data_IF_609575102125
#
_entry.id   IF_609575102125
#
_cell.length_a   1.000
_cell.length_b   1.000
_cell.length_c   1.000
_cell.angle_alpha   90.00
_cell.angle_beta   90.00
_cell.angle_gamma   90.00
#
_symmetry.space_group_name_H-M   'P 1'
#
loop_
_entity.id
_entity.type
_entity.pdbx_description
1 polymer ?
#
# COMPACT_ATOMS: atom_id res chain seq x y z
N UNK A 1 -4.47 -6.80 -37.27
CA UNK A 1 -3.71 -7.71 -36.86
C UNK A 1 -3.41 -8.34 -35.84
N UNK A 2 -3.63 -9.66 -36.45
CA UNK A 2 -3.92 -10.90 -35.19
C UNK A 2 -2.38 -10.98 -34.89
N UNK A 3 -1.97 -11.55 -33.59
CA UNK A 3 -0.80 -11.94 -33.54
C UNK A 3 -1.42 -13.09 -32.95
N UNK A 4 -1.55 -14.50 -34.24
CA UNK A 4 -1.09 -15.93 -33.66
C UNK A 4 -0.28 -16.05 -32.64
N UNK A 5 -0.80 -16.57 -31.63
CA UNK A 5 -0.32 -16.65 -30.44
C UNK A 5 -0.03 -18.34 -30.90
N UNK A 6 1.73 -18.76 -31.25
CA UNK A 6 1.50 -20.13 -31.47
C UNK A 6 2.05 -21.00 -30.49
N UNK A 7 0.85 -22.01 -29.85
CA UNK A 7 0.70 -22.65 -29.11
C UNK A 7 1.74 -23.88 -29.37
N UNK A 8 3.03 -24.50 -28.55
CA UNK A 8 3.81 -25.54 -28.91
C UNK A 8 3.07 -27.11 -28.79
N UNK A 9 2.99 -27.36 -29.72
CA UNK A 9 2.18 -28.69 -30.25
C UNK A 9 1.80 -30.02 -29.12
N UNK A 10 1.12 -29.96 -28.77
CA UNK A 10 0.11 -31.07 -28.53
C UNK A 10 -0.04 -32.31 -29.03
N UNK A 11 0.87 -33.12 -29.38
CA UNK A 11 1.24 -34.25 -30.04
C UNK A 11 2.16 -35.78 -29.72
N UNK A 12 1.64 -35.52 -28.47
CA UNK A 12 1.43 -36.95 -27.79
C UNK A 12 0.28 -37.49 -26.80
N UNK A 13 -0.28 -38.86 -27.67
CA UNK A 13 -1.76 -39.23 -26.74
C UNK A 13 -1.06 -39.02 -25.12
N UNK A 14 -2.28 -39.96 -24.53
CA UNK A 14 -2.51 -40.22 -23.35
C UNK A 14 -1.10 -40.91 -22.82
N UNK A 15 -0.70 -41.78 -23.39
CA UNK A 15 0.20 -42.64 -23.04
C UNK A 15 1.57 -42.08 -22.99
N UNK A 16 1.80 -41.46 -24.18
CA UNK A 16 3.33 -40.23 -23.99
C UNK A 16 2.80 -39.31 -23.03
N UNK A 17 1.96 -38.74 -22.61
CA UNK A 17 2.04 -38.30 -21.15
C UNK A 17 2.26 -38.83 -20.08
N UNK A 18 1.44 -39.80 -19.97
CA UNK A 18 1.96 -40.78 -18.71
C UNK A 18 3.21 -41.48 -18.94
N UNK A 19 3.71 -41.73 -19.92
CA UNK A 19 5.11 -42.05 -20.07
C UNK A 19 5.96 -41.15 -19.81
N UNK A 20 6.09 -40.24 -20.22
CA UNK A 20 7.28 -38.64 -19.75
C UNK A 20 6.90 -38.46 -18.25
N UNK A 21 5.68 -38.70 -17.62
CA UNK A 21 5.04 -38.33 -16.47
C UNK A 21 6.04 -39.10 -15.61
N UNK A 22 5.71 -40.48 -16.03
CA UNK A 22 6.33 -41.69 -14.60
C UNK A 22 7.95 -41.99 -14.93
N UNK A 23 8.78 -41.47 -15.99
CA UNK A 23 9.77 -41.01 -16.04
C UNK A 23 10.41 -39.89 -15.28
N UNK A 24 10.22 -38.43 -15.32
CA UNK A 24 10.67 -37.79 -14.84
C UNK A 24 10.07 -37.47 -13.17
N UNK A 25 8.97 -38.70 -13.00
CA UNK A 25 8.86 -38.28 -11.41
C UNK A 25 9.68 -39.48 -10.60
N UNK A 26 9.88 -40.66 -11.57
CA UNK A 26 10.91 -41.93 -11.51
C UNK A 26 10.28 -42.48 -10.30
N UNK A 27 9.10 -42.57 -9.59
CA UNK A 27 8.19 -43.20 -8.08
C UNK A 27 7.43 -44.22 -8.64
N UNK A 28 6.97 -45.25 -8.05
CA UNK A 28 6.18 -46.12 -8.16
C UNK A 28 4.26 -45.40 -7.92
N UNK A 29 3.59 -45.86 -8.73
CA UNK A 29 2.01 -44.30 -9.17
C UNK A 29 1.12 -45.75 -9.40
N UNK A 30 0.12 -45.58 -8.66
CA UNK A 30 -0.99 -45.96 -9.07
C UNK A 30 -1.77 -45.70 -9.62
N UNK A 31 -2.39 -46.19 -10.58
CA UNK A 31 -3.84 -45.36 -11.19
C UNK A 31 -4.26 -44.23 -11.02
N UNK A 32 -4.62 -43.97 -9.78
CA UNK A 32 -5.24 -42.96 -8.73
C UNK A 32 -4.79 -42.18 -8.83
N UNK A 33 -3.46 -42.20 -8.25
CA UNK A 33 -2.46 -41.40 -8.34
C UNK A 33 -1.99 -40.84 -9.38
N UNK A 34 -1.93 -41.43 -10.41
CA UNK A 34 -1.53 -40.85 -11.46
C UNK A 34 -2.66 -40.00 -12.64
N UNK A 35 -3.93 -40.16 -12.43
CA UNK A 35 -4.93 -40.13 -12.42
C UNK A 35 -5.19 -38.39 -11.80
N UNK A 36 -4.95 -38.51 -10.33
CA UNK A 36 -4.92 -37.19 -9.54
C UNK A 36 -4.18 -35.86 -10.10
N UNK A 37 -2.49 -36.48 -10.23
CA UNK A 37 -1.72 -35.62 -10.60
C UNK A 37 -1.79 -35.28 -12.22
N UNK A 38 -2.32 -35.28 -12.74
CA UNK A 38 -2.12 -35.13 -14.48
C UNK A 38 -4.04 -34.92 -14.70
N UNK A 39 -4.53 -35.01 -13.48
CA UNK A 39 -5.91 -33.94 -14.21
C UNK A 39 -6.18 -33.01 -14.24
N UNK A 40 -5.32 -31.96 -13.05
CA UNK A 40 -5.45 -31.08 -13.34
C UNK A 40 -4.68 -29.90 -14.57
N UNK A 41 -3.64 -30.41 -15.33
CA UNK A 41 -2.59 -30.26 -15.82
C UNK A 41 -2.68 -30.26 -17.16
N UNK A 42 -3.10 -31.94 -17.26
CA UNK A 42 -3.61 -32.56 -18.97
C UNK A 42 -5.11 -32.82 -19.23
N UNK A 43 -5.92 -32.52 -17.97
CA UNK A 43 -7.20 -33.26 -17.96
C UNK A 43 -7.58 -34.44 -18.70
N UNK A 44 -6.40 -35.60 -18.23
CA UNK A 44 -6.79 -36.60 -18.62
C UNK A 44 -8.16 -37.61 -17.91
N UNK A 45 -8.89 -38.20 -18.61
CA UNK A 45 -9.79 -38.81 -17.77
C UNK A 45 -9.85 -39.83 -17.56
N UNK A 46 -9.99 -40.26 -16.17
CA UNK A 46 -9.55 -41.71 -15.00
C UNK A 46 -9.44 -43.10 -15.85
N UNK A 47 -10.16 -43.33 -17.00
CA UNK A 47 -10.86 -44.33 -17.40
C UNK A 47 -9.59 -44.34 -18.78
N UNK A 48 -9.27 -43.17 -19.56
CA UNK A 48 -7.73 -43.04 -20.03
C UNK A 48 -6.59 -43.26 -19.23
N UNK A 49 -6.52 -42.43 -18.19
CA UNK A 49 -5.50 -42.76 -17.69
C UNK A 49 -5.10 -44.40 -17.28
N UNK A 50 -6.31 -45.45 -17.07
CA UNK A 50 -5.72 -46.77 -16.39
C UNK A 50 -5.39 -47.30 -17.91
N UNK A 51 -6.35 -46.99 -19.11
CA UNK A 51 -5.72 -47.82 -20.43
C UNK A 51 -4.25 -47.35 -20.54
N UNK A 52 -4.27 -46.37 -20.66
CA UNK A 52 -2.65 -46.04 -21.43
C UNK A 52 -1.41 -46.73 -20.08
N UNK A 53 -2.01 -46.65 -18.51
CA UNK A 53 -0.88 -47.44 -18.18
C UNK A 53 -0.97 -48.99 -18.49
N UNK A 54 -1.98 -49.58 -18.38
CA UNK A 54 -1.68 -50.50 -18.81
C UNK A 54 -1.33 -51.15 -20.52
N UNK A 55 -1.81 -50.43 -21.23
CA UNK A 55 -0.86 -50.44 -22.74
C UNK A 55 0.63 -50.35 -22.51
N UNK A 56 0.86 -49.42 -21.89
CA UNK A 56 2.67 -49.32 -21.73
C UNK A 56 2.89 -49.99 -20.99
N UNK A 57 2.55 -50.83 -19.37
CA UNK A 57 2.82 -51.83 -19.35
C UNK A 57 3.00 -53.08 -20.05
N UNK A 58 2.44 -53.43 -20.55
CA UNK A 58 1.88 -54.77 -22.07
C UNK A 58 3.05 -54.52 -23.47
N UNK A 59 3.19 -52.81 -23.47
CA UNK A 59 4.38 -52.47 -24.86
C UNK A 59 5.59 -53.01 -24.14
N UNK A 60 5.81 -52.77 -22.34
CA UNK A 60 6.82 -53.07 -21.99
C UNK A 60 7.72 -52.16 -21.29
N UNK A 61 6.79 -50.20 -21.74
CA UNK A 61 7.71 -49.21 -21.75
C UNK A 61 7.94 -48.99 -19.87
N UNK A 62 6.72 -49.52 -19.23
CA UNK A 62 7.01 -49.24 -17.89
C UNK A 62 6.50 -50.59 -17.63
N UNK A 63 6.62 -50.90 -15.56
CA UNK A 63 6.59 -52.30 -15.44
C UNK A 63 5.07 -52.18 -14.60
N UNK A 64 4.57 -52.99 -14.92
CA UNK A 64 3.40 -53.02 -13.53
C UNK A 64 3.91 -54.40 -12.48
N UNK A 65 3.47 -53.98 -11.12
CA UNK A 65 3.26 -55.15 -10.20
C UNK A 65 1.92 -55.07 -9.84
N UNK A 66 1.26 -56.24 -9.39
CA UNK A 66 -0.18 -56.36 -9.05
C UNK A 66 0.58 -56.40 -7.56
N UNK A 67 -0.34 -55.91 -6.34
CA UNK A 67 -0.39 -56.38 -4.94
C UNK A 67 -1.77 -56.45 -4.59
N UNK A 68 -2.51 -57.95 -4.48
CA UNK A 68 -3.72 -58.01 -4.35
C UNK A 68 -4.67 -57.33 -5.57
N UNK A 69 -5.61 -56.88 -5.05
CA UNK A 69 -6.53 -56.10 -6.15
C UNK A 69 -6.00 -54.93 -6.68
N UNK A 70 -4.66 -54.00 -6.10
CA UNK A 70 -4.25 -52.84 -6.52
C UNK A 70 -3.27 -53.43 -7.15
N UNK A 71 -2.81 -52.24 -8.74
CA UNK A 71 -1.43 -52.02 -9.38
C UNK A 71 -0.97 -50.98 -9.47
N UNK A 72 0.24 -51.33 -9.69
CA UNK A 72 1.64 -49.95 -9.33
C UNK A 72 2.81 -49.63 -10.71
N UNK A 73 2.70 -48.92 -11.10
CA UNK A 73 3.46 -48.71 -12.33
C UNK A 73 4.53 -47.96 -12.42
N UNK A 74 5.74 -48.34 -12.73
CA UNK A 74 7.01 -47.77 -12.41
C UNK A 74 7.87 -47.27 -13.43
N UNK A 75 8.75 -47.00 -14.20
CA UNK A 75 10.02 -46.70 -15.18
C UNK A 75 10.66 -47.87 -14.81
N UNK A 76 10.58 -48.52 -16.09
CA UNK A 76 12.22 -49.29 -15.94
C UNK A 76 12.95 -49.54 -15.44
N UNK A 77 14.06 -49.93 -14.66
CA UNK A 77 15.10 -48.80 -13.95
C UNK A 77 16.25 -49.92 -14.55
N UNK A 78 15.54 -51.20 -15.15
CA UNK A 78 16.91 -51.81 -15.98
C UNK A 78 17.71 -50.59 -17.01
N UNK A 79 17.00 -49.53 -17.82
CA UNK A 79 17.56 -48.74 -18.74
C UNK A 79 18.29 -47.65 -18.12
N UNK A 80 19.16 -48.21 -16.96
CA UNK A 80 19.42 -47.21 -16.14
C UNK A 80 21.53 -47.78 -16.11
N UNK A 81 22.43 -47.41 -16.47
CA UNK A 81 23.17 -47.85 -16.70
C UNK A 81 23.61 -48.10 -14.53
N UNK A 82 24.14 -49.15 -14.27
CA UNK A 82 24.83 -49.73 -13.26
C UNK A 82 26.07 -48.86 -12.50
N UNK A 83 25.88 -48.10 -11.45
CA UNK A 83 26.93 -46.88 -11.74
C UNK A 83 28.16 -47.79 -10.25
N UNK A 84 29.35 -47.38 -9.97
CA UNK A 84 29.81 -47.95 -8.94
C UNK A 84 29.94 -46.93 -7.77
N UNK A 85 30.89 -47.32 -7.14
CA UNK A 85 30.90 -47.06 -5.59
C UNK A 85 31.72 -45.71 -5.97
N UNK A 86 33.23 -45.81 -6.83
CA UNK A 86 33.67 -45.07 -7.22
C UNK A 86 33.90 -43.84 -8.00
N UNK A 87 32.40 -44.10 -9.00
CA UNK A 87 31.74 -42.95 -9.67
C UNK A 87 30.59 -42.56 -8.46
N UNK A 88 30.31 -42.74 -7.83
CA UNK A 88 28.79 -42.00 -6.98
C UNK A 88 30.04 -40.95 -6.11
N UNK A 89 31.21 -41.80 -5.43
CA UNK A 89 31.73 -40.64 -4.61
C UNK A 89 32.45 -39.62 -5.78
N UNK A 90 32.63 -40.21 -6.99
CA UNK A 90 32.56 -38.43 -7.28
C UNK A 90 31.86 -37.92 -7.86
N UNK A 91 31.05 -38.30 -8.34
CA UNK A 91 29.11 -37.87 -8.32
C UNK A 91 29.07 -36.92 -6.98
N UNK A 92 29.29 -37.05 -5.69
CA UNK A 92 29.14 -36.68 -4.37
C UNK A 92 29.54 -35.70 -4.38
N UNK A 93 31.20 -35.66 -4.69
CA UNK A 93 32.23 -34.42 -5.09
C UNK A 93 31.55 -33.58 -5.22
N UNK A 94 31.28 -33.90 -7.03
CA UNK A 94 30.83 -32.93 -8.12
C UNK A 94 29.79 -31.93 -7.32
N UNK A 95 28.68 -32.64 -6.56
CA UNK A 95 27.54 -32.37 -6.11
C UNK A 95 27.92 -31.15 -4.98
N UNK A 96 28.30 -31.49 -4.12
CA UNK A 96 29.15 -31.04 -3.03
C UNK A 96 29.95 -29.16 -3.49
N UNK A 97 30.93 -29.70 -4.69
CA UNK A 97 31.56 -28.70 -5.28
C UNK A 97 30.74 -27.72 -5.65
N UNK A 98 29.85 -28.01 -6.60
CA UNK A 98 28.96 -27.16 -7.57
C UNK A 98 27.50 -26.83 -6.25
N UNK A 99 27.24 -27.30 -5.47
CA UNK A 99 26.63 -26.38 -4.17
C UNK A 99 26.79 -25.62 -3.16
N UNK A 100 28.52 -25.86 -3.20
CA UNK A 100 29.28 -24.62 -2.63
C UNK A 100 29.43 -23.07 -3.44
N UNK A 101 29.69 -23.55 -4.81
CA UNK A 101 29.87 -22.24 -6.09
C UNK A 101 28.24 -21.52 -5.73
N UNK A 102 27.07 -22.23 -5.90
CA UNK A 102 25.63 -21.70 -6.44
C UNK A 102 25.59 -21.09 -4.63
N UNK A 103 25.84 -21.65 -3.90
CA UNK A 103 26.03 -20.64 -2.17
C UNK A 103 26.70 -19.46 -2.41
N UNK A 104 28.19 -19.67 -3.01
CA UNK A 104 28.77 -18.17 -2.84
C UNK A 104 28.03 -17.19 -3.81
N UNK A 105 27.96 -17.70 -5.10
CA UNK A 105 27.20 -16.98 -6.27
C UNK A 105 25.93 -16.22 -5.86
N UNK A 106 25.63 -17.08 -5.18
CA UNK A 106 23.90 -16.31 -4.44
C UNK A 106 24.20 -15.00 -3.09
N UNK A 107 25.31 -15.19 -2.27
CA UNK A 107 25.58 -14.78 -1.48
C UNK A 107 26.41 -12.95 -2.44
N UNK A 108 27.09 -13.29 -3.35
CA UNK A 108 27.70 -12.38 -4.03
C UNK A 108 26.61 -11.78 -4.47
N UNK A 109 25.74 -12.16 -5.31
CA UNK A 109 24.20 -11.63 -5.92
C UNK A 109 23.70 -10.30 -5.13
N UNK A 110 23.67 -11.22 -3.45
CA UNK A 110 22.25 -10.67 -2.30
C UNK A 110 23.45 -9.63 -2.28
N UNK A 111 24.60 -9.70 -2.25
CA UNK A 111 25.57 -8.29 -1.39
C UNK A 111 25.93 -7.24 -2.42
N UNK A 112 25.80 -7.37 -4.26
CA UNK A 112 26.01 -6.43 -5.27
C UNK A 112 24.57 -5.80 -5.62
N UNK A 113 23.36 -6.69 -5.13
CA UNK A 113 22.11 -6.25 -5.52
C UNK A 113 21.63 -5.09 -4.19
N UNK A 114 22.35 -5.13 -2.93
CA UNK A 114 22.28 -3.99 -2.08
C UNK A 114 23.06 -2.91 -2.42
N UNK A 115 23.78 -3.34 -2.87
CA UNK A 115 24.75 -1.79 -3.16
C UNK A 115 24.04 -1.34 -4.25
N UNK A 116 23.47 -1.94 -5.16
CA UNK A 116 22.57 -1.64 -6.03
C UNK A 116 21.62 -0.62 -5.66
N UNK A 117 21.28 -0.89 -4.95
CA UNK A 117 20.02 -0.61 -4.12
C UNK A 117 20.37 0.76 -3.16
N UNK A 118 21.45 0.73 -2.93
CA UNK A 118 22.02 1.51 -1.84
C UNK A 118 22.26 2.76 -2.86
N UNK A 119 23.31 2.95 -4.05
CA UNK A 119 23.44 3.61 -5.00
C UNK A 119 22.11 4.57 -5.58
N UNK A 120 21.33 3.33 -5.92
CA UNK A 120 20.27 3.78 -6.67
C UNK A 120 19.02 4.80 -6.07
N UNK A 121 19.05 4.73 -4.66
CA UNK A 121 18.34 4.73 -3.58
C UNK A 121 18.84 6.46 -3.33
N UNK A 122 20.28 7.15 -3.81
CA UNK A 122 21.04 8.57 -3.73
C UNK A 122 20.71 8.76 -4.86
N UNK A 123 20.43 10.39 -4.39
CA UNK A 123 20.25 11.68 -5.94
C UNK A 123 21.93 11.42 -6.71
N UNK A 124 21.90 11.15 -7.65
CA UNK A 124 22.73 11.75 -8.76
C UNK A 124 23.81 12.95 -8.21
N UNK A 125 24.90 13.09 -8.20
CA UNK A 125 25.56 14.59 -8.16
C UNK A 125 25.23 15.30 -9.16
N UNK A 126 24.68 15.08 -10.42
CA UNK A 126 24.15 16.17 -11.17
C UNK A 126 22.90 16.85 -10.42
N UNK A 127 22.10 15.51 -9.89
CA UNK A 127 20.74 16.34 -9.14
C UNK A 127 20.90 17.06 -7.95
N UNK A 128 21.88 16.60 -7.14
CA UNK A 128 22.29 17.21 -6.10
C UNK A 128 22.48 18.40 -6.06
N UNK A 129 23.07 18.77 -6.98
CA UNK A 129 24.14 20.21 -7.68
C UNK A 129 22.77 21.12 -7.41
N UNK A 130 21.70 20.76 -8.69
CA UNK A 130 20.34 21.32 -8.80
C UNK A 130 19.69 21.44 -7.79
N UNK A 131 19.29 20.47 -6.78
CA UNK A 131 18.55 20.60 -5.73
C UNK A 131 19.45 21.80 -4.78
N UNK A 132 20.70 21.88 -4.62
CA UNK A 132 21.35 22.79 -3.88
C UNK A 132 21.47 24.15 -4.14
N UNK A 133 21.01 24.15 -5.79
CA UNK A 133 21.16 25.32 -6.35
C UNK A 133 19.53 26.05 -5.84
N UNK A 134 18.83 25.25 -6.68
CA UNK A 134 17.12 25.93 -5.68
C UNK A 134 17.17 25.78 -4.04
N UNK A 135 17.44 25.26 -3.51
CA UNK A 135 17.38 25.14 -1.79
C UNK A 135 17.96 26.93 -1.14
N UNK A 136 19.03 27.24 -2.25
CA UNK A 136 20.00 28.25 -1.99
C UNK A 136 18.76 29.62 -2.63
N UNK A 137 18.22 29.53 -3.26
CA UNK A 137 17.49 30.44 -4.32
C UNK A 137 15.74 30.47 -2.99
N UNK A 138 15.39 29.58 -2.61
CA UNK A 138 14.12 29.08 -1.78
C UNK A 138 14.89 29.98 -0.27
N UNK A 139 15.87 29.96 0.23
CA UNK A 139 16.42 30.30 1.37
C UNK A 139 16.82 31.51 1.13
N UNK A 140 17.25 32.11 0.20
CA UNK A 140 17.47 33.58 -0.17
C UNK A 140 15.92 34.89 -0.12
N UNK A 141 15.15 33.80 -0.87
CA UNK A 141 13.65 35.12 -1.12
C UNK A 141 13.01 34.43 0.33
N UNK A 142 13.29 33.51 0.93
CA UNK A 142 12.50 32.98 2.56
C UNK A 142 13.52 34.57 3.49
N UNK A 143 14.10 34.43 3.58
CA UNK A 143 14.96 35.94 4.08
C UNK A 143 14.81 37.54 3.82
N UNK A 144 14.48 37.32 2.22
CA UNK A 144 14.03 38.50 2.42
C UNK A 144 12.53 38.41 2.43
N UNK A 145 11.12 37.95 2.22
CA UNK A 145 10.60 37.83 2.35
C UNK A 145 10.30 38.06 4.10
N UNK A 146 11.79 37.49 4.98
CA UNK A 146 11.44 37.56 6.65
C UNK A 146 11.90 39.26 6.65
N UNK A 147 12.69 39.03 6.29
CA UNK A 147 13.28 40.73 6.58
C UNK A 147 12.54 42.09 6.45
N UNK A 148 11.34 41.84 4.91
CA UNK A 148 10.43 42.64 4.62
C UNK A 148 9.24 42.79 5.80
N UNK A 149 8.88 41.35 6.33
CA UNK A 149 8.37 41.16 7.48
C UNK A 149 8.46 42.25 8.73
N UNK A 150 9.63 42.08 9.03
CA UNK A 150 10.23 42.82 10.51
C UNK A 150 10.82 43.80 10.02
N UNK A 151 10.62 44.39 8.91
CA UNK A 151 11.06 45.69 8.77
C UNK A 151 9.29 46.45 8.85
N UNK A 152 8.58 45.68 8.51
CA UNK A 152 6.89 46.52 8.49
C UNK A 152 6.62 47.00 9.63
N UNK A 153 6.77 48.25 9.82
CA UNK A 153 5.89 49.17 11.36
C UNK A 153 4.50 48.34 12.30
N UNK A 154 3.85 47.76 11.16
CA UNK A 154 2.98 47.24 11.89
C UNK A 154 2.96 46.08 12.35
N UNK A 155 3.65 45.84 13.43
CA UNK A 155 3.62 44.17 14.44
C UNK A 155 2.67 44.41 15.43
N UNK A 156 1.51 44.12 15.02
CA UNK A 156 0.59 43.48 16.56
C UNK A 156 0.84 42.16 17.27
N UNK A 157 1.69 42.60 18.12
CA UNK A 157 2.24 41.09 18.64
C UNK A 157 0.66 40.62 19.32
N UNK A 158 1.27 38.96 19.24
CA UNK A 158 0.13 37.79 19.84
C UNK A 158 -0.71 38.31 21.33
N UNK A 159 0.05 39.21 22.25
CA UNK A 159 -0.30 39.98 23.53
C UNK A 159 -0.72 41.04 23.26
N UNK A 160 -0.74 41.62 22.43
CA UNK A 160 -1.16 42.94 21.86
C UNK A 160 -2.78 42.99 21.86
N UNK A 161 -2.80 41.35 20.73
CA UNK A 161 -4.01 40.97 19.73
C UNK A 161 -5.12 40.77 21.08
N UNK A 162 -4.40 39.57 21.74
CA UNK A 162 -5.52 38.80 22.74
C UNK A 162 -5.93 40.16 24.29
N UNK A 163 -4.59 40.70 24.05
CA UNK A 163 -5.47 42.15 25.17
C UNK A 163 -6.83 42.88 24.25
N UNK A 164 -6.63 43.80 23.47
CA UNK A 164 -7.38 44.04 22.57
C UNK A 164 -9.02 42.87 22.29
N UNK A 165 -8.60 42.07 22.00
CA UNK A 165 -9.90 40.74 21.91
C UNK A 165 -10.51 40.65 23.67
N UNK A 166 -9.83 40.56 24.32
CA UNK A 166 -10.44 40.96 26.02
C UNK A 166 -10.77 42.22 26.28
N UNK A 167 -10.53 43.53 25.70
CA UNK A 167 -11.25 44.32 26.07
C UNK A 167 -12.32 44.31 24.75
N UNK A 168 -12.15 44.37 23.93
CA UNK A 168 -14.34 44.21 23.16
C UNK A 168 -14.57 43.36 23.57
N UNK A 169 -14.69 42.14 24.14
CA UNK A 169 -15.03 40.88 24.99
C UNK A 169 -15.84 41.26 25.85
N UNK A 170 -14.81 42.51 27.00
CA UNK A 170 -15.16 43.14 28.24
C UNK A 170 -16.67 43.98 27.99
N UNK A 171 -16.18 44.92 26.80
CA UNK A 171 -17.31 46.15 26.59
C UNK A 171 -18.06 45.58 26.17
N UNK A 172 -17.96 44.40 25.40
CA UNK A 172 -19.63 44.07 24.59
C UNK A 172 -20.52 43.71 26.17
N UNK A 173 -20.06 43.32 27.03
CA UNK A 173 -20.29 41.92 27.98
C UNK A 173 -21.60 43.56 28.94
N UNK A 174 -20.45 44.30 29.06
CA UNK A 174 -20.52 45.95 30.08
C UNK A 174 -21.92 45.98 29.06
N UNK A 175 -21.87 46.57 27.85
CA UNK A 175 -22.49 46.81 27.04
C UNK A 175 -24.14 46.53 26.98
N UNK A 176 -24.12 45.04 26.85
CA UNK A 176 -25.39 44.46 27.06
C UNK A 176 -25.90 44.30 28.35
N UNK A 177 -25.04 44.56 29.22
CA UNK A 177 -25.36 44.51 30.71
C UNK A 177 -26.48 45.46 30.91
N UNK A 178 -25.61 46.48 30.48
CA UNK A 178 -25.95 48.17 31.38
C UNK A 178 -27.22 48.73 30.48
N UNK A 179 -27.16 48.23 28.73
CA UNK A 179 -29.04 48.04 28.21
C UNK A 179 -29.84 47.46 29.11
N UNK A 180 -29.64 46.56 29.22
CA UNK A 180 -30.27 45.40 29.86
C UNK A 180 -31.26 46.24 30.69
N UNK A 181 -30.13 46.34 32.22
CA UNK A 181 -30.39 46.96 32.77
C UNK A 181 -31.65 48.33 33.15
N UNK A 182 -30.77 48.95 31.91
CA UNK A 182 -31.48 50.81 31.78
C UNK A 182 -32.97 50.54 31.23
N UNK A 183 -32.72 49.54 30.50
CA UNK A 183 -34.25 48.62 29.68
C UNK A 183 -35.78 48.48 30.64
N UNK A 184 -35.22 48.04 31.58
CA UNK A 184 -35.14 47.02 32.59
C UNK A 184 -36.19 48.05 33.94
N UNK A 185 -35.45 49.00 33.62
CA UNK A 185 -35.76 50.53 34.94
C UNK A 185 -36.46 51.79 34.04
N UNK A 186 -36.44 51.60 32.96
CA UNK A 186 -37.43 52.68 31.76
C UNK A 186 -38.49 52.05 31.36
N UNK A 187 -38.86 50.04 31.58
CA UNK A 187 -40.03 49.78 31.32
C UNK A 187 -41.12 49.66 32.93
N UNK A 188 -40.31 49.28 33.61
CA UNK A 188 -40.95 49.67 35.12
C UNK A 188 -41.51 51.40 35.39
N UNK A 189 -40.63 52.33 34.98
CA UNK A 189 -41.38 53.22 34.86
C UNK A 189 -42.43 53.74 34.08
N UNK A 190 -42.32 53.53 32.66
CA UNK A 190 -42.97 53.47 31.89
C UNK A 190 -44.29 52.75 31.93
N UNK A 191 -44.55 51.95 33.09
CA UNK A 191 -45.68 50.93 33.34
C UNK A 191 -46.51 52.17 34.01
N UNK A 192 -46.27 53.27 35.16
CA UNK A 192 -47.20 54.29 35.74
C UNK A 192 -47.15 55.24 35.15
N UNK A 193 -46.43 55.40 33.78
CA UNK A 193 -46.32 56.90 33.04
C UNK A 193 -47.87 57.08 31.67
N UNK A 194 -48.72 58.20 32.20
CA UNK A 194 -49.47 58.86 31.39
C UNK A 194 -49.33 58.31 29.91
N UNK A 195 -48.13 58.84 29.46
CA UNK A 195 -47.94 59.19 27.82
C UNK A 195 -46.64 57.88 27.67
N UNK A 196 -46.72 57.96 25.95
CA UNK A 196 -45.81 57.57 25.35
C UNK A 196 -44.41 57.02 25.61
N UNK A 197 -43.71 55.67 25.40
CA UNK A 197 -42.23 55.76 25.39
C UNK A 197 -41.25 56.91 24.82
N UNK A 198 -41.93 57.64 23.79
CA UNK A 198 -41.26 58.45 23.04
C UNK A 198 -41.37 59.81 23.63
N UNK A 199 -42.18 60.13 23.81
CA UNK A 199 -42.34 61.53 24.86
C UNK A 199 -41.49 61.37 26.13
N UNK A 200 -41.95 60.30 26.61
CA UNK A 200 -40.49 60.06 28.18
C UNK A 200 -39.17 60.20 27.49
N UNK A 201 -38.88 59.71 26.67
CA UNK A 201 -37.18 60.15 26.41
C UNK A 201 -37.06 61.20 26.03
N UNK A 202 -37.88 61.90 25.20
CA UNK A 202 -37.62 63.02 24.54
C UNK A 202 -37.75 63.95 25.44
N UNK A 203 -38.65 63.81 27.10
CA UNK A 203 -38.54 64.98 28.55
C UNK A 203 -37.31 64.68 28.83
N UNK A 204 -37.06 63.12 29.11
CA UNK A 204 -35.68 63.08 30.02
C UNK A 204 -34.56 62.84 29.30
N UNK A 205 -34.21 63.34 27.86
CA UNK A 205 -33.05 63.63 27.25
C UNK A 205 -32.45 62.17 27.08
N UNK A 206 -33.26 60.88 26.69
CA UNK A 206 -32.11 59.75 26.73
C UNK A 206 -32.31 59.28 25.20
N UNK A 207 -31.33 58.92 25.06
CA UNK A 207 -31.06 58.67 23.03
C UNK A 207 -30.85 56.96 23.43
N UNK A 208 -31.09 56.45 22.27
CA UNK A 208 -30.62 55.10 22.22
C UNK A 208 -29.76 55.07 20.52
N UNK A 209 -29.27 53.48 21.19
CA UNK A 209 -28.36 53.06 20.41
C UNK A 209 -28.85 52.86 18.73
N UNK A 210 -30.24 52.96 18.94
CA UNK A 210 -30.75 52.57 17.09
C UNK A 210 -30.98 54.05 16.87
N UNK A 211 -31.28 55.48 17.74
CA UNK A 211 -31.76 56.91 17.62
C UNK A 211 -30.33 57.17 16.33
N UNK A 212 -28.72 56.25 17.09
CA UNK A 212 -27.27 56.75 16.34
C UNK A 212 -27.11 55.91 15.18
N UNK A 213 -27.57 54.85 14.74
CA UNK A 213 -27.52 53.55 13.96
C UNK A 213 -26.39 52.45 14.73
N UNK A 214 -26.00 53.21 15.96
CA UNK A 214 -24.99 52.20 16.84
C UNK A 214 -25.59 50.89 16.98
N UNK A 215 -24.52 49.53 16.55
CA UNK A 215 -25.18 47.97 16.83
C UNK A 215 -24.04 47.38 17.63
N UNK A 216 -24.20 46.69 18.35
CA UNK A 216 -23.39 45.85 18.77
C UNK A 216 -22.62 45.13 17.91
N UNK A 217 -21.01 45.25 18.01
CA UNK A 217 -20.31 44.14 17.22
C UNK A 217 -20.47 42.75 17.31
N UNK A 218 -20.83 41.82 16.46
CA UNK A 218 -21.17 40.62 16.15
C UNK A 218 -20.14 39.89 16.77
N UNK A 219 -19.89 38.94 17.91
CA UNK A 219 -18.53 38.15 18.22
C UNK A 219 -18.44 37.15 17.06
N UNK A 220 -16.71 37.36 16.73
CA UNK A 220 -15.97 36.64 16.35
C UNK A 220 -15.90 35.57 16.53
#
# INVERSE_FOLDING_TARGET
MSKARESPAATGGAAAILLRYLQDQNRPHSAQDAFGNLQREHGLGKTAVVKALEQLAQQGKIREKVYGKQKIYFPDQDQFPTVSDSELKALDNEISELSSKVQTLQQNCRHMESELKDLNGSMTTPEMIKEIEELKKDCASYTEKLERIKSAANHVTPEEKEKVYNEKKLYCKEWRRRKRMATELLDAILEGYPKSKKQFFEEVGIETDEDYNVTLPVAV
#
